data_IF_769978889832
#
_entry.id   IF_769978889832
#
_cell.length_a   1.000
_cell.length_b   1.000
_cell.length_c   1.000
_cell.angle_alpha   90.00
_cell.angle_beta   90.00
_cell.angle_gamma   90.00
#
_symmetry.space_group_name_H-M   'P 1'
#
loop_
_entity.id
_entity.type
_entity.pdbx_description
1 polymer ?
#
# COMPACT_ATOMS: atom_id res chain seq x y z
N UNK A 1 149.09 -44.87 76.78
CA UNK A 1 148.39 -45.45 75.95
C UNK A 1 147.02 -45.54 76.12
N UNK A 2 146.13 -45.13 77.54
CA UNK A 2 144.82 -44.61 77.42
C UNK A 2 144.22 -43.77 76.56
N UNK A 3 144.88 -42.37 77.26
CA UNK A 3 144.72 -41.17 76.53
C UNK A 3 144.63 -41.28 74.79
N UNK A 4 145.08 -41.75 73.92
CA UNK A 4 145.08 -41.61 72.48
C UNK A 4 143.84 -42.49 72.44
N UNK A 5 143.95 -43.69 72.77
CA UNK A 5 142.45 -44.55 72.46
C UNK A 5 141.07 -43.41 73.03
N UNK A 6 141.10 -43.14 74.09
CA UNK A 6 140.07 -41.95 74.28
C UNK A 6 139.95 -41.12 73.29
N UNK A 7 140.71 -39.98 72.62
CA UNK A 7 140.19 -39.55 71.36
C UNK A 7 140.37 -40.06 70.40
N UNK A 8 140.60 -41.37 70.04
CA UNK A 8 140.14 -42.21 68.64
C UNK A 8 138.82 -42.14 68.95
N UNK A 9 138.52 -43.14 70.01
CA UNK A 9 137.17 -43.06 70.78
C UNK A 9 135.94 -42.22 70.51
N UNK A 10 136.72 -40.69 70.59
CA UNK A 10 135.66 -39.60 70.47
C UNK A 10 135.65 -39.07 69.32
N UNK A 11 136.88 -39.16 68.56
CA UNK A 11 136.77 -38.81 67.16
C UNK A 11 135.98 -39.69 66.24
N UNK A 12 135.78 -41.34 66.71
CA UNK A 12 135.36 -42.41 66.07
C UNK A 12 133.82 -41.94 66.26
N UNK A 13 133.24 -41.44 67.81
CA UNK A 13 131.76 -41.21 68.09
C UNK A 13 131.22 -39.74 67.53
N UNK A 14 132.08 -38.84 67.65
CA UNK A 14 131.85 -37.80 66.51
C UNK A 14 131.69 -37.64 65.32
N UNK A 15 132.22 -38.67 65.04
CA UNK A 15 132.57 -39.37 62.99
C UNK A 15 130.61 -39.92 62.92
N UNK A 16 130.51 -40.76 63.77
CA UNK A 16 129.42 -41.12 64.05
C UNK A 16 128.15 -40.65 64.50
N UNK A 17 128.33 -39.80 65.07
CA UNK A 17 127.29 -38.64 65.40
C UNK A 17 126.78 -37.80 64.06
N UNK A 18 127.84 -37.35 63.29
CA UNK A 18 128.03 -36.39 62.39
C UNK A 18 127.44 -37.08 61.06
N UNK A 19 127.77 -38.69 60.94
CA UNK A 19 126.82 -39.13 59.99
C UNK A 19 125.39 -39.30 59.97
N UNK A 20 125.13 -39.67 61.64
CA UNK A 20 123.76 -39.89 62.10
C UNK A 20 123.17 -38.81 61.87
N UNK A 21 123.56 -37.63 61.97
CA UNK A 21 122.92 -36.30 61.84
C UNK A 21 122.71 -35.69 60.10
N UNK A 22 123.60 -36.12 59.61
CA UNK A 22 123.66 -36.31 58.03
C UNK A 22 122.44 -36.97 57.45
N UNK A 23 122.68 -38.46 57.83
CA UNK A 23 121.59 -39.36 57.37
C UNK A 23 120.04 -38.72 57.79
N UNK A 24 119.77 -38.51 59.44
CA UNK A 24 118.66 -37.80 59.71
C UNK A 24 118.46 -36.99 59.19
N UNK A 25 118.89 -35.58 58.52
CA UNK A 25 118.65 -34.26 57.95
C UNK A 25 118.42 -34.72 56.50
N UNK A 26 119.57 -35.55 56.03
CA UNK A 26 118.52 -36.56 54.77
C UNK A 26 117.50 -36.70 54.36
N UNK A 27 117.33 -37.71 55.66
CA UNK A 27 115.97 -38.44 55.21
C UNK A 27 114.70 -37.45 55.80
N UNK A 28 114.90 -36.42 56.65
CA UNK A 28 113.77 -35.05 56.83
C UNK A 28 113.80 -34.55 55.97
N UNK A 29 114.36 -34.13 54.77
CA UNK A 29 114.34 -33.17 53.72
C UNK A 29 114.07 -34.18 52.55
N UNK A 30 114.38 -35.63 52.24
CA UNK A 30 113.30 -36.39 51.72
C UNK A 30 111.92 -36.27 52.17
N UNK A 31 111.68 -36.62 53.35
CA UNK A 31 110.07 -36.68 53.92
C UNK A 31 109.48 -35.34 53.41
N UNK A 32 110.40 -33.87 53.82
CA UNK A 32 109.88 -32.58 52.98
C UNK A 32 109.80 -32.41 51.92
N UNK A 33 110.72 -33.22 50.94
CA UNK A 33 110.43 -33.14 49.87
C UNK A 33 109.05 -34.08 49.48
N UNK A 34 108.92 -34.79 49.61
CA UNK A 34 108.09 -36.13 49.34
C UNK A 34 106.34 -35.40 49.67
N UNK A 35 106.29 -34.58 50.83
CA UNK A 35 105.09 -34.68 51.81
C UNK A 35 104.60 -32.98 50.69
N UNK A 36 105.76 -32.23 49.90
CA UNK A 36 105.71 -30.87 49.23
C UNK A 36 105.10 -31.89 47.81
N UNK A 37 105.49 -32.81 46.93
CA UNK A 37 105.42 -33.45 45.87
C UNK A 37 103.79 -33.89 45.55
N UNK A 38 103.46 -34.62 46.69
CA UNK A 38 102.06 -34.78 47.75
C UNK A 38 101.06 -33.88 47.66
N UNK A 39 101.65 -32.82 48.11
CA UNK A 39 100.68 -31.29 48.35
C UNK A 39 100.76 -31.05 46.93
N UNK A 40 101.97 -30.98 46.29
CA UNK A 40 101.31 -30.40 44.90
C UNK A 40 100.53 -31.31 44.01
N UNK A 41 100.82 -32.72 43.76
CA UNK A 41 99.54 -33.60 43.53
C UNK A 41 97.91 -33.35 43.52
N UNK A 42 97.88 -33.45 44.93
CA UNK A 42 96.77 -33.15 45.84
C UNK A 42 96.20 -31.64 45.29
N UNK A 43 96.59 -30.79 44.64
CA UNK A 43 96.44 -29.57 44.59
C UNK A 43 96.40 -29.11 42.95
N UNK A 44 97.35 -30.14 42.02
CA UNK A 44 96.73 -30.42 40.91
C UNK A 44 95.80 -31.00 40.75
N UNK A 45 95.59 -32.09 41.18
CA UNK A 45 93.73 -32.80 40.67
C UNK A 45 92.98 -32.20 41.63
N UNK A 46 93.03 -31.31 43.02
CA UNK A 46 92.07 -30.61 43.35
C UNK A 46 91.46 -29.80 42.17
N UNK A 47 92.37 -28.87 41.49
CA UNK A 47 92.23 -27.88 40.43
C UNK A 47 91.52 -28.47 39.27
N UNK A 48 92.00 -30.07 38.60
CA UNK A 48 91.28 -30.87 37.68
C UNK A 48 90.18 -30.84 38.12
N UNK A 49 89.69 -31.38 39.32
CA UNK A 49 88.32 -31.87 39.88
C UNK A 49 87.71 -30.62 39.58
N UNK A 50 88.14 -29.31 39.93
CA UNK A 50 87.31 -28.03 39.66
C UNK A 50 86.94 -27.57 38.40
N UNK A 51 87.83 -27.63 37.33
CA UNK A 51 87.97 -27.30 36.39
C UNK A 51 86.69 -28.36 35.19
N UNK A 52 86.70 -29.76 35.82
CA UNK A 52 86.32 -30.63 35.17
C UNK A 52 84.60 -30.74 35.73
N UNK A 53 84.38 -30.33 36.77
CA UNK A 53 83.39 -29.75 37.46
C UNK A 53 82.34 -28.23 37.16
N UNK A 54 83.38 -27.55 36.63
CA UNK A 54 82.81 -26.03 36.21
C UNK A 54 82.59 -26.76 34.59
N UNK A 55 83.82 -27.19 33.90
CA UNK A 55 82.86 -27.88 32.60
C UNK A 55 81.62 -28.42 32.77
N UNK A 56 81.19 -30.01 33.50
CA UNK A 56 80.42 -30.10 33.53
C UNK A 56 78.93 -29.67 33.53
N UNK A 57 79.36 -28.42 34.60
CA UNK A 57 78.43 -27.51 35.06
C UNK A 57 77.43 -26.63 34.01
N UNK A 58 79.17 -25.97 32.96
CA UNK A 58 78.73 -25.09 31.95
C UNK A 58 77.98 -26.26 31.02
N UNK A 59 77.79 -26.86 30.57
CA UNK A 59 77.58 -28.51 30.22
C UNK A 59 76.30 -28.43 29.94
N UNK A 60 75.98 -29.13 31.51
CA UNK A 60 74.34 -29.03 31.65
C UNK A 60 74.09 -27.37 31.40
N UNK A 61 74.73 -26.30 31.76
CA UNK A 61 73.61 -25.25 31.55
C UNK A 61 73.17 -25.20 29.84
N UNK A 62 74.24 -24.77 29.29
CA UNK A 62 74.25 -24.83 27.95
C UNK A 62 73.03 -26.18 27.37
N UNK A 63 73.06 -27.07 27.83
CA UNK A 63 71.85 -28.26 27.32
C UNK A 63 70.36 -27.94 28.10
N UNK A 64 70.48 -27.04 28.87
CA UNK A 64 69.22 -26.90 29.69
C UNK A 64 68.84 -25.31 28.94
N UNK A 65 69.70 -24.97 28.30
CA UNK A 65 69.28 -23.48 27.85
C UNK A 65 68.58 -24.23 26.72
N UNK A 66 69.51 -24.89 25.28
CA UNK A 66 69.04 -25.37 24.22
C UNK A 66 67.54 -26.35 24.66
N UNK A 67 67.17 -27.18 25.68
CA UNK A 67 66.24 -27.69 26.14
C UNK A 67 65.02 -26.64 26.40
N UNK A 68 65.11 -25.43 27.05
CA UNK A 68 64.32 -24.62 27.03
C UNK A 68 63.88 -23.80 25.87
N UNK A 69 64.90 -23.00 24.96
CA UNK A 69 64.67 -23.01 23.30
C UNK A 69 64.34 -24.11 22.43
N UNK A 70 63.83 -25.33 22.90
CA UNK A 70 62.84 -25.87 21.80
C UNK A 70 61.89 -26.02 22.78
N UNK A 71 61.51 -25.73 24.00
CA UNK A 71 60.14 -25.93 24.43
C UNK A 71 59.46 -24.37 24.03
N UNK A 72 60.55 -22.75 24.08
CA UNK A 72 59.62 -22.46 23.69
C UNK A 72 59.15 -21.94 22.39
N UNK A 73 60.09 -22.54 21.98
CA UNK A 73 59.62 -22.42 20.15
C UNK A 73 58.28 -23.50 20.02
N UNK A 74 58.67 -24.63 20.47
CA UNK A 74 57.58 -25.25 20.46
C UNK A 74 56.15 -25.09 20.58
N UNK A 75 56.19 -24.34 22.06
CA UNK A 75 54.87 -23.58 22.25
C UNK A 75 54.39 -22.36 21.58
N UNK A 76 55.27 -21.73 21.07
CA UNK A 76 55.01 -20.07 20.27
C UNK A 76 54.50 -21.33 19.24
N UNK A 77 55.33 -22.69 18.63
CA UNK A 77 54.58 -23.19 17.46
C UNK A 77 53.35 -23.60 17.24
N UNK A 78 52.58 -24.21 18.18
CA UNK A 78 51.78 -24.71 19.12
C UNK A 78 51.04 -23.48 19.09
N UNK A 79 51.11 -22.54 19.74
CA UNK A 79 50.05 -21.35 20.11
C UNK A 79 49.88 -20.79 18.42
N UNK A 80 50.53 -20.31 17.74
CA UNK A 80 50.36 -20.04 16.56
C UNK A 80 49.54 -20.78 15.70
N UNK A 81 49.96 -22.14 15.52
CA UNK A 81 48.95 -23.21 14.24
C UNK A 81 47.67 -23.00 15.21
N UNK A 82 47.92 -22.94 16.70
CA UNK A 82 46.57 -23.34 17.23
C UNK A 82 45.17 -22.15 16.66
N UNK A 83 45.96 -20.55 16.84
CA UNK A 83 45.16 -19.76 16.79
C UNK A 83 44.79 -19.30 14.86
N UNK A 84 46.24 -19.90 14.17
CA UNK A 84 45.23 -20.04 12.90
C UNK A 84 44.34 -20.83 12.60
N UNK A 85 44.23 -22.20 12.97
CA UNK A 85 43.06 -23.43 12.78
C UNK A 85 42.02 -22.61 13.45
N UNK A 86 42.02 -22.18 14.55
CA UNK A 86 40.56 -21.50 15.63
C UNK A 86 40.43 -20.39 14.38
N UNK A 87 41.22 -19.09 14.30
CA UNK A 87 40.79 -18.53 12.84
C UNK A 87 40.06 -19.08 11.50
N UNK A 88 40.83 -19.72 11.11
CA UNK A 88 40.10 -20.64 9.78
C UNK A 88 38.83 -21.23 10.21
N UNK A 89 38.94 -22.05 11.37
CA UNK A 89 37.77 -22.52 11.58
C UNK A 89 36.63 -21.24 12.25
N UNK A 90 36.86 -20.64 12.57
CA UNK A 90 35.88 -19.27 12.98
C UNK A 90 35.20 -18.70 11.59
N UNK A 91 36.26 -18.11 10.82
CA UNK A 91 36.28 -17.50 9.38
C UNK A 91 35.29 -18.66 8.23
N UNK A 92 35.39 -20.31 8.62
CA UNK A 92 34.43 -21.39 7.82
C UNK A 92 33.39 -21.40 8.07
N UNK A 93 32.92 -21.15 9.50
CA UNK A 93 31.61 -20.96 10.45
C UNK A 93 30.98 -19.75 9.56
N UNK A 94 31.31 -18.83 9.81
CA UNK A 94 31.02 -17.01 9.41
C UNK A 94 30.58 -17.35 7.59
N UNK A 95 31.84 -17.86 6.96
CA UNK A 95 30.92 -17.86 5.72
C UNK A 95 29.74 -18.66 5.40
N UNK A 96 29.97 -20.11 6.43
CA UNK A 96 28.47 -21.08 6.13
C UNK A 96 27.36 -19.97 6.83
N UNK A 97 27.37 -19.80 7.70
CA UNK A 97 25.90 -18.72 8.16
C UNK A 97 25.94 -17.86 7.04
N UNK A 98 27.05 -17.21 6.61
CA UNK A 98 26.91 -16.01 5.40
C UNK A 98 25.81 -16.71 4.31
N UNK A 99 26.46 -18.39 3.84
CA UNK A 99 26.21 -19.02 2.77
C UNK A 99 24.61 -19.55 3.00
N UNK A 100 24.05 -19.46 4.62
CA UNK A 100 22.44 -20.05 5.19
C UNK A 100 21.60 -18.81 4.71
N UNK A 101 21.88 -17.45 5.42
CA UNK A 101 21.06 -16.38 5.50
C UNK A 101 20.77 -16.00 3.96
N UNK A 102 21.90 -16.05 2.99
CA UNK A 102 22.05 -15.95 1.65
C UNK A 102 20.74 -17.07 0.90
N UNK A 103 20.96 -18.18 1.29
CA UNK A 103 20.04 -19.27 0.67
C UNK A 103 18.71 -18.70 1.31
N UNK A 104 18.48 -18.33 2.54
CA UNK A 104 16.64 -18.39 3.11
C UNK A 104 16.59 -17.13 2.66
N UNK A 105 17.40 -15.77 1.77
CA UNK A 105 16.82 -14.92 1.10
C UNK A 105 16.37 -15.34 -0.35
N UNK A 106 16.99 -16.04 -0.94
CA UNK A 106 16.85 -16.14 -2.17
C UNK A 106 15.60 -17.38 -1.79
N UNK A 107 15.07 -18.53 -1.37
CA UNK A 107 14.25 -19.44 -0.70
C UNK A 107 12.89 -18.24 -0.98
N UNK A 108 13.06 -16.74 0.57
CA UNK A 108 12.19 -16.05 0.79
C UNK A 108 11.46 -15.34 -0.35
N UNK A 109 12.74 -15.06 -0.92
CA UNK A 109 12.00 -14.53 -2.72
C UNK A 109 11.79 -15.09 -3.54
N UNK A 110 11.93 -16.32 -4.18
CA UNK A 110 11.63 -16.81 -4.61
C UNK A 110 9.94 -17.44 -4.10
N UNK A 111 9.65 -17.46 -3.36
CA UNK A 111 8.20 -18.22 -2.16
C UNK A 111 7.31 -16.57 -2.55
N UNK A 112 7.71 -15.70 -2.94
CA UNK A 112 7.52 -14.21 -3.05
C UNK A 112 7.01 -13.81 -4.51
N UNK A 113 7.95 -14.26 -5.09
CA UNK A 113 7.50 -14.48 -6.76
C UNK A 113 6.26 -15.55 -7.21
N UNK A 114 6.50 -16.46 -6.76
CA UNK A 114 5.38 -17.72 -6.98
C UNK A 114 3.87 -17.30 -6.43
N UNK A 115 3.96 -16.54 -4.95
CA UNK A 115 3.18 -16.02 -4.51
C UNK A 115 2.34 -14.88 -5.74
N UNK A 116 3.26 -14.21 -6.35
CA UNK A 116 2.55 -12.71 -6.48
C UNK A 116 2.74 -13.00 -8.24
N UNK A 117 3.02 -13.90 -8.68
CA UNK A 117 2.97 -14.91 -9.88
C UNK A 117 1.19 -15.50 -10.32
N UNK A 118 0.84 -16.27 -9.17
CA UNK A 118 -0.35 -17.02 -8.55
C UNK A 118 -1.24 -16.04 -8.50
N UNK A 119 -1.28 -14.99 -8.42
CA UNK A 119 -2.29 -13.52 -7.59
C UNK A 119 -2.11 -13.20 -9.42
N UNK A 120 -0.94 -12.81 -10.24
CA UNK A 120 -1.25 -12.32 -11.28
C UNK A 120 -2.34 -13.48 -12.29
N UNK A 121 -2.01 -14.56 -12.39
CA UNK A 121 -2.83 -15.37 -12.65
C UNK A 121 -4.04 -15.30 -12.64
N UNK A 122 -4.41 -15.40 -11.33
CA UNK A 122 -5.89 -14.90 -10.23
C UNK A 122 -6.07 -13.80 -11.00
N UNK A 123 -6.17 -12.68 -11.26
CA UNK A 123 -6.36 -11.46 -11.92
C UNK A 123 -6.67 -11.38 -13.09
N UNK A 124 -6.00 -12.03 -14.05
CA UNK A 124 -6.08 -12.59 -15.63
C UNK A 124 -6.93 -12.88 -15.81
N UNK A 125 -7.66 -14.26 -14.93
CA UNK A 125 -8.59 -15.19 -14.92
C UNK A 125 -9.51 -14.36 -15.05
N UNK A 126 -9.58 -13.56 -13.70
CA UNK A 126 -10.83 -12.73 -13.62
C UNK A 126 -10.91 -11.86 -14.88
N UNK A 127 -9.97 -10.80 -14.82
CA UNK A 127 -10.01 -9.91 -16.24
C UNK A 127 -10.89 -10.59 -17.33
N UNK A 128 -10.32 -11.56 -17.64
CA UNK A 128 -11.09 -12.74 -18.93
C UNK A 128 -12.23 -13.30 -18.94
N UNK A 129 -12.48 -12.83 -17.62
CA UNK A 129 -13.95 -13.77 -17.24
C UNK A 129 -14.94 -12.59 -17.32
N UNK A 130 -14.30 -11.47 -16.53
CA UNK A 130 -15.12 -10.18 -16.87
C UNK A 130 -15.14 -9.55 -18.21
N UNK A 131 -14.31 -9.79 -19.42
CA UNK A 131 -14.53 -9.49 -20.43
C UNK A 131 -15.70 -10.47 -21.43
N UNK A 132 -15.41 -11.30 -20.61
CA UNK A 132 -16.43 -12.49 -21.81
C UNK A 132 -18.08 -11.96 -21.06
N UNK A 133 -17.98 -11.08 -19.79
CA UNK A 133 -19.27 -10.74 -19.52
C UNK A 133 -19.82 -10.10 -19.85
N UNK A 134 -18.97 -8.59 -20.31
CA UNK A 134 -19.39 -7.78 -20.83
C UNK A 134 -19.39 -7.80 -22.53
N UNK A 135 -18.75 -8.98 -23.05
CA UNK A 135 -19.17 -8.96 -24.58
C UNK A 135 -20.60 -9.79 -24.21
N UNK A 136 -20.88 -10.83 -24.18
CA UNK A 136 -22.27 -11.06 -23.56
C UNK A 136 -23.55 -10.26 -23.69
N UNK A 137 -22.79 -9.20 -22.42
CA UNK A 137 -23.96 -8.34 -22.14
C UNK A 137 -24.19 -7.20 -23.26
N UNK A 138 -23.00 -7.08 -24.32
CA UNK A 138 -23.42 -6.16 -25.55
C UNK A 138 -23.94 -7.35 -26.16
N UNK A 139 -23.49 -8.10 -26.85
CA UNK A 139 -24.45 -9.07 -27.64
C UNK A 139 -25.97 -9.20 -27.05
N UNK A 140 -26.35 -9.21 -25.85
CA UNK A 140 -27.68 -9.30 -25.15
C UNK A 140 -28.61 -7.77 -25.73
N UNK A 141 -28.09 -6.60 -25.43
CA UNK A 141 -28.10 -5.33 -25.63
C UNK A 141 -28.90 -5.25 -27.45
N UNK A 142 -27.62 -5.69 -28.12
CA UNK A 142 -27.90 -5.74 -29.58
C UNK A 142 -28.79 -6.20 -30.16
N UNK A 143 -28.94 -7.57 -29.46
CA UNK A 143 -30.40 -8.27 -29.29
C UNK A 143 -31.65 -7.52 -29.34
N UNK A 144 -31.58 -7.34 -28.61
CA UNK A 144 -32.60 -6.60 -27.82
C UNK A 144 -33.24 -5.01 -28.59
N UNK A 145 -31.95 -4.57 -29.06
CA UNK A 145 -32.11 -3.02 -30.02
C UNK A 145 -32.83 -3.26 -31.32
N UNK A 146 -32.00 -4.54 -31.94
CA UNK A 146 -32.89 -5.29 -33.38
C UNK A 146 -34.19 -5.32 -33.13
N UNK A 147 -34.43 -6.17 -31.97
CA UNK A 147 -35.84 -6.72 -31.90
C UNK A 147 -36.85 -5.48 -31.61
N UNK A 148 -36.62 -4.58 -30.48
CA UNK A 148 -37.38 -3.37 -30.68
C UNK A 148 -37.61 -2.40 -32.18
N UNK A 149 -35.94 -2.17 -33.06
CA UNK A 149 -36.61 -1.91 -34.19
C UNK A 149 -37.38 -2.34 -35.35
N UNK A 150 -37.03 -3.72 -35.06
CA UNK A 150 -38.12 -4.25 -36.17
C UNK A 150 -39.51 -4.18 -35.52
N UNK A 151 -39.99 -4.35 -34.26
CA UNK A 151 -41.17 -3.75 -33.93
C UNK A 151 -41.45 -2.69 -34.37
N UNK A 152 -40.71 -1.80 -33.81
CA UNK A 152 -41.03 -0.27 -34.09
C UNK A 152 -41.58 -0.08 -35.94
N UNK A 153 -40.54 -0.96 -36.71
CA UNK A 153 -40.58 -0.73 -38.24
C UNK A 153 -41.95 -1.74 -38.55
N UNK A 154 -42.94 -2.36 -37.79
CA UNK A 154 -44.10 -3.11 -37.78
C UNK A 154 -44.93 -1.85 -37.36
N UNK A 155 -44.94 -1.65 -36.56
CA UNK A 155 -46.10 -0.47 -35.94
C UNK A 155 -45.85 0.27 -36.93
N UNK A 156 -45.13 1.16 -37.45
CA UNK A 156 -44.80 1.94 -38.73
C UNK A 156 -45.57 1.93 -39.78
N UNK A 157 -45.52 0.17 -40.31
CA UNK A 157 -46.05 -0.43 -41.31
C UNK A 157 -47.74 -0.33 -41.16
N UNK A 158 -47.92 -1.03 -39.89
CA UNK A 158 -49.58 -0.75 -39.41
C UNK A 158 -50.10 0.29 -39.57
N UNK A 159 -49.56 1.43 -38.95
CA UNK A 159 -49.59 3.24 -38.85
C UNK A 159 -49.50 3.38 -40.57
N UNK A 160 -49.05 2.75 -41.41
CA UNK A 160 -49.15 3.97 -42.89
C UNK A 160 -50.07 2.98 -43.31
N UNK A 161 -50.42 1.69 -43.40
CA UNK A 161 -51.43 0.88 -43.83
C UNK A 161 -53.25 1.66 -43.59
N UNK A 162 -53.27 1.86 -42.47
CA UNK A 162 -54.23 2.05 -41.65
C UNK A 162 -54.59 3.56 -42.23
N UNK A 163 -53.11 4.17 -42.37
CA UNK A 163 -53.44 5.86 -42.76
C UNK A 163 -53.95 6.00 -44.32
N UNK A 164 -53.46 4.72 -45.31
CA UNK A 164 -53.69 4.62 -46.14
C UNK A 164 -55.23 4.49 -46.52
N UNK A 165 -55.94 3.17 -45.95
CA UNK A 165 -57.11 2.76 -45.52
C UNK A 165 -57.85 4.05 -45.30
N UNK A 166 -57.94 4.80 -44.56
CA UNK A 166 -58.60 6.08 -44.42
C UNK A 166 -58.48 6.89 -45.22
N UNK A 167 -57.69 7.24 -45.85
CA UNK A 167 -56.87 8.09 -47.09
C UNK A 167 -58.84 7.47 -48.21
N UNK A 168 -58.23 6.09 -48.59
CA UNK A 168 -59.44 5.83 -49.51
C UNK A 168 -60.91 5.89 -49.39
N UNK A 169 -61.46 5.55 -47.87
CA UNK A 169 -62.48 6.06 -47.97
C UNK A 169 -62.48 7.44 -47.62
N UNK A 170 -61.93 8.65 -47.32
CA UNK A 170 -62.31 9.58 -47.79
C UNK A 170 -62.38 9.99 -49.04
N UNK A 171 -61.94 9.54 -50.08
CA UNK A 171 -61.97 9.83 -51.48
C UNK A 171 -63.24 8.97 -51.66
N UNK A 172 -63.67 7.66 -51.39
CA UNK A 172 -64.79 7.22 -51.59
C UNK A 172 -66.19 7.84 -50.89
N UNK A 173 -65.84 8.74 -49.76
CA UNK A 173 -66.96 9.58 -49.47
C UNK A 173 -66.94 10.82 -50.00
N UNK A 174 -66.20 11.50 -50.58
CA UNK A 174 -65.96 12.69 -51.51
C UNK A 174 -66.92 12.19 -52.85
N UNK A 175 -67.08 11.37 -53.24
CA UNK A 175 -67.31 10.51 -54.65
C UNK A 175 -68.51 10.42 -54.35
N UNK A 176 -69.10 9.93 -53.18
CA UNK A 176 -70.61 9.22 -52.60
C UNK A 176 -70.91 11.08 -52.53
N UNK A 177 -70.28 11.88 -52.09
CA UNK A 177 -71.12 13.20 -51.50
C UNK A 177 -71.27 13.89 -52.98
N UNK A 178 -70.43 13.74 -54.19
CA UNK A 178 -70.53 14.10 -55.61
C UNK A 178 -71.93 13.94 -56.09
N UNK A 179 -71.88 12.24 -55.93
CA UNK A 179 -73.05 11.90 -56.85
C UNK A 179 -74.29 12.13 -55.81
N UNK A 180 -74.84 12.37 -54.28
CA UNK A 180 -75.64 13.05 -54.15
C UNK A 180 -76.13 14.10 -54.18
N UNK A 181 -74.63 15.32 -54.40
CA UNK A 181 -75.28 16.63 -54.61
C UNK A 181 -76.18 16.74 -56.33
N UNK A 182 -75.29 15.94 -57.12
CA UNK A 182 -76.24 15.63 -58.27
C UNK A 182 -77.24 15.12 -58.26
N UNK A 183 -77.70 14.43 -57.63
CA UNK A 183 -79.00 13.65 -57.42
C UNK A 183 -79.97 15.03 -56.64
N UNK A 184 -79.55 15.74 -55.77
CA UNK A 184 -80.16 16.84 -54.86
C UNK A 184 -80.51 17.61 -56.28
N UNK A 185 -79.51 18.33 -57.44
CA UNK A 185 -79.67 19.00 -58.38
C UNK A 185 -80.68 18.58 -59.27
N UNK A 186 -80.73 16.62 -59.57
CA UNK A 186 -82.12 16.44 -60.04
C UNK A 186 -83.24 16.57 -59.86
N UNK A 187 -83.49 16.02 -58.38
CA UNK A 187 -84.34 16.72 -57.21
C UNK A 187 -84.75 17.93 -57.26
N UNK A 188 -84.37 18.73 -57.21
CA UNK A 188 -84.61 20.29 -57.63
C UNK A 188 -85.18 20.58 -58.93
N UNK A 189 -84.58 20.30 -60.07
CA UNK A 189 -84.51 20.33 -61.20
C UNK A 189 -86.11 19.96 -61.84
N UNK A 190 -86.64 19.13 -60.72
CA UNK A 190 -87.80 17.75 -61.04
C UNK A 190 -88.76 18.81 -60.67
N UNK A 191 -88.30 19.57 -58.99
CA UNK A 191 -89.49 20.11 -58.14
C UNK A 191 -89.80 21.26 -59.24
N UNK A 192 -88.79 21.94 -59.99
CA UNK A 192 -88.98 23.42 -60.36
C UNK A 192 -89.79 23.11 -61.60
N UNK A 193 -89.59 22.13 -62.35
CA UNK A 193 -90.55 21.80 -63.88
C UNK A 193 -92.00 21.63 -63.24
N UNK A 194 -92.14 20.62 -62.42
CA UNK A 194 -93.23 20.32 -61.17
C UNK A 194 -94.11 21.63 -61.40
N UNK A 195 -93.57 22.10 -60.34
CA UNK A 195 -93.91 23.53 -60.15
C UNK A 195 -94.02 24.63 -61.42
N UNK A 196 -93.69 24.88 -62.23
CA UNK A 196 -94.09 25.48 -63.52
C UNK A 196 -95.19 24.90 -64.32
N UNK A 197 -95.28 23.29 -64.73
CA UNK A 197 -96.56 22.49 -64.94
C UNK A 197 -97.77 22.72 -64.03
N UNK A 198 -97.52 23.08 -63.03
CA UNK A 198 -98.90 22.93 -61.66
C UNK A 198 -99.57 24.89 -61.92
N UNK A 199 -98.44 25.85 -61.93
CA UNK A 199 -98.79 27.00 -62.78
C UNK A 199 -99.55 27.20 -63.75
N UNK A 200 -99.04 26.23 -65.06
CA UNK A 200 -100.02 26.32 -66.14
C UNK A 200 -101.10 25.70 -66.33
N UNK A 201 -101.02 24.41 -65.33
CA UNK A 201 -102.56 23.69 -65.50
C UNK A 201 -103.55 24.57 -64.37
N UNK A 202 -103.03 25.62 -63.92
CA UNK A 202 -104.00 26.36 -62.55
C UNK A 202 -104.20 25.49 -61.35
N UNK A 203 -103.51 24.49 -60.97
CA UNK A 203 -103.65 23.70 -59.58
C UNK A 203 -103.13 25.00 -58.81
N UNK A 204 -104.46 25.39 -57.81
CA UNK A 204 -103.60 26.17 -56.61
C UNK A 204 -102.90 26.07 -56.35
N UNK A 205 -102.24 26.26 -55.57
CA UNK A 205 -100.47 26.52 -55.05
C UNK A 205 -101.21 26.14 -53.82
N UNK A 206 -101.25 24.34 -53.57
CA UNK A 206 -101.18 23.84 -52.27
C UNK A 206 -100.18 24.77 -51.32
N UNK A 207 -100.88 25.25 -49.95
CA UNK A 207 -99.50 25.26 -49.05
C UNK A 207 -98.78 24.41 -48.23
N UNK A 208 -97.70 24.97 -48.10
CA UNK A 208 -96.65 23.85 -47.62
C UNK A 208 -97.01 23.17 -46.01
N UNK A 209 -97.10 21.98 -45.99
CA UNK A 209 -96.88 21.30 -45.22
C UNK A 209 -95.03 20.44 -44.83
N UNK A 210 -94.92 21.42 -43.39
CA UNK A 210 -94.42 21.22 -42.51
C UNK A 210 -93.88 19.67 -42.20
N UNK A 211 -92.42 19.64 -41.90
CA UNK A 211 -92.03 18.43 -41.38
C UNK A 211 -91.10 18.80 -40.26
N UNK A 212 -91.96 18.45 -39.19
CA UNK A 212 -91.22 18.68 -37.69
C UNK A 212 -89.88 17.94 -37.51
N UNK A 213 -88.92 17.73 -37.42
CA UNK A 213 -88.02 16.88 -36.61
C UNK A 213 -87.45 17.59 -35.80
N UNK A 214 -87.96 17.24 -34.21
CA UNK A 214 -87.12 17.67 -32.79
C UNK A 214 -86.26 16.72 -32.48
N UNK A 215 -85.37 17.26 -31.89
CA UNK A 215 -84.18 16.64 -30.51
C UNK A 215 -83.06 16.12 -31.15
N UNK A 216 -82.11 15.97 -30.99
CA UNK A 216 -81.31 16.55 -29.48
C UNK A 216 -80.56 18.02 -29.18
N UNK A 217 -80.83 18.61 -27.76
CA UNK A 217 -80.07 18.85 -26.99
C UNK A 217 -78.94 18.25 -26.18
N UNK A 218 -77.76 18.14 -27.21
CA UNK A 218 -76.27 18.38 -25.70
C UNK A 218 -75.64 19.25 -25.62
N UNK A 219 -76.13 20.07 -24.43
CA UNK A 219 -75.29 21.14 -23.93
C UNK A 219 -73.80 21.02 -23.57
N UNK A 220 -73.33 22.66 -24.12
CA UNK A 220 -72.29 22.93 -23.94
C UNK A 220 -71.64 22.01 -22.69
N UNK A 221 -70.32 22.06 -22.92
CA UNK A 221 -69.26 22.11 -21.60
C UNK A 221 -67.68 22.61 -22.55
N UNK A 222 -67.56 23.90 -22.25
CA UNK A 222 -66.22 24.34 -22.00
C UNK A 222 -65.79 23.83 -20.76
N UNK A 223 -64.78 23.14 -20.65
CA UNK A 223 -64.06 23.18 -19.80
C UNK A 223 -62.53 23.36 -19.76
N UNK A 224 -62.21 24.47 -20.22
CA UNK A 224 -60.99 25.05 -19.67
C UNK A 224 -60.79 24.60 -17.93
N UNK A 225 -60.24 22.72 -17.98
CA UNK A 225 -59.29 22.53 -16.91
C UNK A 225 -57.94 22.80 -16.86
N UNK A 226 -57.50 24.24 -16.73
CA UNK A 226 -56.08 23.94 -15.61
C UNK A 226 -56.01 23.41 -14.85
N UNK A 227 -54.82 22.30 -14.53
CA UNK A 227 -54.51 21.76 -13.58
C UNK A 227 -52.98 20.59 -13.72
N UNK A 228 -52.88 21.18 -12.95
CA UNK A 228 -51.39 20.18 -12.56
C UNK A 228 -50.34 19.65 -13.68
N UNK A 229 -49.16 20.78 -13.90
CA UNK A 229 -47.78 20.19 -14.06
C UNK A 229 -47.75 18.78 -13.36
N UNK A 230 -47.70 17.81 -14.58
CA UNK A 230 -46.91 16.26 -13.75
C UNK A 230 -45.65 16.35 -13.77
N UNK A 231 -45.25 16.77 -12.84
CA UNK A 231 -43.50 16.57 -12.96
C UNK A 231 -43.32 15.27 -13.76
N UNK A 232 -42.80 15.18 -14.79
CA UNK A 232 -41.76 14.05 -15.35
C UNK A 232 -41.17 13.15 -14.13
N UNK A 233 -41.63 12.40 -13.46
CA UNK A 233 -40.44 11.50 -12.61
C UNK A 233 -40.24 10.60 -14.41
N UNK A 234 -39.16 10.95 -14.08
CA UNK A 234 -37.75 10.65 -15.44
C UNK A 234 -37.85 9.30 -15.01
N UNK A 235 -38.39 8.41 -15.87
CA UNK A 235 -38.05 6.96 -15.56
C UNK A 235 -36.91 6.81 -16.21
N UNK A 236 -35.87 6.35 -15.30
CA UNK A 236 -34.42 6.09 -15.16
C UNK A 236 -34.34 5.29 -16.65
N UNK A 237 -33.98 6.22 -17.32
CA UNK A 237 -33.23 5.37 -18.70
C UNK A 237 -31.92 4.38 -17.85
N UNK A 238 -31.87 3.33 -18.19
CA UNK A 238 -30.90 2.60 -17.47
C UNK A 238 -29.38 2.90 -18.09
N UNK A 239 -28.86 3.93 -17.69
CA UNK A 239 -27.12 3.99 -17.20
C UNK A 239 -26.76 2.91 -16.80
N UNK A 240 -25.65 2.19 -16.96
CA UNK A 240 -25.31 1.22 -16.22
C UNK A 240 -24.56 1.36 -14.86
N UNK A 241 -25.34 0.93 -14.01
CA UNK A 241 -25.29 1.13 -12.68
C UNK A 241 -23.78 0.71 -12.24
N UNK A 242 -23.32 1.74 -11.92
CA UNK A 242 -21.59 1.19 -11.58
C UNK A 242 -21.90 0.13 -10.61
N UNK A 243 -20.94 -0.82 -11.03
CA UNK A 243 -20.93 -2.41 -10.06
C UNK A 243 -20.00 -1.96 -9.01
N UNK A 244 -20.60 -0.72 -8.09
CA UNK A 244 -19.63 -0.50 -6.81
C UNK A 244 -20.87 0.52 -6.41
N UNK A 245 -20.66 0.79 -4.98
CA UNK A 245 -21.65 1.48 -4.27
C UNK A 245 -20.88 2.45 -3.40
N UNK A 246 -20.66 3.74 -3.28
CA UNK A 246 -20.12 4.87 -2.71
C UNK A 246 -20.58 5.30 -1.66
N UNK A 247 -20.17 4.80 -0.09
CA UNK A 247 -20.41 5.35 1.01
C UNK A 247 -19.80 6.23 1.48
N UNK A 248 -20.44 7.23 2.24
CA UNK A 248 -19.36 8.15 2.56
C UNK A 248 -20.34 8.38 3.89
N UNK A 249 -19.00 8.54 5.11
CA UNK A 249 -19.73 9.09 6.14
C UNK A 249 -19.02 10.68 6.12
N UNK A 250 -19.78 11.10 6.61
CA UNK A 250 -19.41 12.33 7.61
C UNK A 250 -19.86 13.14 9.24
N UNK A 251 -18.78 13.47 9.41
CA UNK A 251 -19.15 13.78 11.25
C UNK A 251 -18.66 15.75 10.96
N UNK A 252 -19.02 16.18 11.67
CA UNK A 252 -18.38 17.50 12.61
C UNK A 252 -18.54 17.95 13.61
N UNK A 253 -17.74 18.26 14.31
CA UNK A 253 -18.36 18.60 15.74
C UNK A 253 -18.39 20.22 16.00
N UNK A 254 -17.77 20.75 14.93
CA UNK A 254 -18.80 22.20 14.97
C UNK A 254 -19.30 22.80 13.72
N UNK A 255 -19.01 24.38 13.44
CA UNK A 255 -19.84 24.67 12.35
C UNK A 255 -19.20 24.80 11.02
N UNK A 256 -18.14 24.22 11.11
CA UNK A 256 -17.70 23.61 9.49
C UNK A 256 -17.40 22.37 9.46
N UNK A 257 -18.18 21.66 7.90
CA UNK A 257 -18.21 20.58 7.93
C UNK A 257 -17.28 19.86 6.28
N UNK A 258 -16.86 19.00 6.17
CA UNK A 258 -16.44 18.67 4.96
C UNK A 258 -17.36 18.43 3.96
N UNK A 259 -18.09 19.19 3.45
CA UNK A 259 -19.64 19.17 2.31
C UNK A 259 -19.26 18.02 1.21
N UNK A 260 -18.25 17.78 0.48
CA UNK A 260 -17.59 16.95 -0.48
C UNK A 260 -16.44 16.79 -0.45
N UNK A 261 -15.93 15.33 -0.97
CA UNK A 261 -14.82 14.97 -1.72
C UNK A 261 -14.66 14.11 -2.91
N UNK A 262 -14.02 15.19 -4.00
CA UNK A 262 -13.82 14.18 -4.86
C UNK A 262 -13.83 12.99 -5.91
N UNK A 263 -14.31 12.04 -6.78
CA UNK A 263 -14.10 10.62 -6.45
C UNK A 263 -12.73 10.67 -7.33
N UNK A 264 -12.77 11.59 -8.15
CA UNK A 264 -11.09 11.34 -9.04
C UNK A 264 -10.32 12.62 -8.29
N UNK A 265 -9.88 12.42 -7.43
CA UNK A 265 -9.14 13.20 -6.44
C UNK A 265 -8.79 14.74 -6.84
N UNK A 266 -9.63 15.42 -7.68
CA UNK A 266 -9.72 16.76 -8.25
C UNK A 266 -10.01 17.46 -7.13
N UNK A 267 -10.34 17.70 -6.08
CA UNK A 267 -10.97 18.73 -4.92
C UNK A 267 -11.26 17.88 -3.81
N UNK A 268 -11.36 19.19 -2.67
CA UNK A 268 -12.65 18.44 -1.79
C UNK A 268 -13.22 20.51 -1.38
N UNK A 269 -14.57 20.15 -0.85
CA UNK A 269 -15.16 21.15 -0.80
C UNK A 269 -15.71 21.14 1.04
N UNK A 270 -15.11 22.48 1.72
CA UNK A 270 -15.44 22.55 3.20
C UNK A 270 -16.59 23.70 3.06
N UNK A 271 -17.47 23.32 4.04
CA UNK A 271 -18.58 24.28 4.29
C UNK A 271 -19.10 24.96 5.88
N UNK A 272 -18.94 26.10 5.79
CA UNK A 272 -19.72 26.84 6.85
C UNK A 272 -21.39 26.64 7.08
N UNK A 273 -21.70 25.75 8.04
CA UNK A 273 -23.04 25.78 8.26
C UNK A 273 -23.97 26.70 9.36
N UNK A 274 -22.28 27.47 9.87
CA UNK A 274 -23.40 28.35 10.56
C UNK A 274 -23.97 29.56 10.25
N UNK A 275 -24.50 30.65 10.85
CA UNK A 275 -25.12 31.98 10.47
C UNK A 275 -23.74 32.80 10.45
N UNK A 276 -22.85 32.49 11.42
CA UNK A 276 -21.84 33.61 11.80
C UNK A 276 -20.54 33.09 10.77
N UNK A 277 -19.74 34.32 10.55
CA UNK A 277 -18.62 34.04 9.61
C UNK A 277 -17.16 33.06 10.52
N UNK A 278 -16.59 32.31 10.17
CA UNK A 278 -15.87 31.14 10.86
C UNK A 278 -13.87 31.51 10.44
N UNK A 279 -13.61 31.86 11.56
CA UNK A 279 -11.97 32.10 10.92
C UNK A 279 -11.10 31.13 11.09
N UNK A 280 -11.05 30.39 9.78
CA UNK A 280 -10.30 28.87 9.89
C UNK A 280 -8.82 29.38 9.41
N UNK A 281 -8.14 30.46 10.20
CA UNK A 281 -6.95 30.99 10.05
C UNK A 281 -5.99 29.72 10.71
N UNK A 282 -4.95 29.31 9.71
CA UNK A 282 -3.93 28.01 9.90
C UNK A 282 -4.85 27.06 10.28
N UNK A 283 -6.03 26.32 10.36
CA UNK A 283 -6.49 24.64 10.14
C UNK A 283 -6.05 24.32 8.83
N UNK A 284 -6.31 22.48 9.25
CA UNK A 284 -5.47 22.01 8.46
C UNK A 284 -6.60 20.86 7.95
N UNK A 285 -6.34 20.50 6.25
CA UNK A 285 -6.87 19.72 6.20
C UNK A 285 -5.65 18.41 5.79
N UNK A 286 -6.49 17.29 6.51
CA UNK A 286 -5.13 16.16 6.40
C UNK A 286 -6.26 15.20 5.76
N UNK A 287 -5.02 14.02 5.30
CA UNK A 287 -5.86 13.18 3.92
C UNK A 287 -4.91 12.00 4.26
N UNK A 288 -5.51 10.76 4.65
CA UNK A 288 -5.26 9.55 4.65
C UNK A 288 -5.86 8.77 3.96
N UNK A 289 -5.12 7.94 3.40
CA UNK A 289 -5.59 7.10 1.81
C UNK A 289 -4.78 5.41 2.36
N UNK A 290 -5.16 4.47 2.48
CA UNK A 290 -4.71 3.21 3.15
C UNK A 290 -3.30 3.22 3.87
N UNK A 291 -2.42 3.12 3.31
CA UNK A 291 -0.63 2.88 3.98
C UNK A 291 0.16 4.47 3.49
N UNK A 292 -0.75 5.15 2.86
CA UNK A 292 0.23 6.49 2.13
C UNK A 292 0.31 7.11 3.30
N UNK A 293 1.35 8.06 3.48
CA UNK A 293 1.78 8.69 4.33
C UNK A 293 0.89 10.13 4.20
N UNK A 294 0.49 10.68 5.67
CA UNK A 294 -0.82 11.46 5.54
C UNK A 294 -0.26 12.78 5.05
N UNK A 295 -0.95 13.45 4.53
CA UNK A 295 -0.93 15.06 3.65
C UNK A 295 -1.91 15.60 4.10
N UNK A 296 -1.26 17.12 4.20
CA UNK A 296 -2.03 18.25 5.32
C UNK A 296 -2.04 19.45 4.16
N UNK A 297 -3.28 20.15 3.96
CA UNK A 297 -3.25 21.65 3.01
C UNK A 297 -3.55 22.30 4.36
N UNK A 298 -2.68 23.32 4.31
CA UNK A 298 -3.11 24.68 5.42
C UNK A 298 -3.91 25.60 5.03
N UNK A 299 -4.68 26.14 5.79
CA UNK A 299 -5.41 27.31 4.96
C UNK A 299 -4.31 28.48 5.56
N UNK A 300 -4.67 29.59 4.95
CA UNK A 300 -4.06 30.98 5.07
C UNK A 300 -4.39 31.24 6.35
N UNK A 301 -3.42 32.12 6.74
CA UNK A 301 -3.48 32.64 8.02
C UNK A 301 -4.51 33.96 8.30
N UNK A 302 -4.90 34.05 7.35
CA UNK A 302 -6.37 35.43 7.97
C UNK A 302 -7.38 34.97 7.16
N UNK A 303 -7.74 33.54 6.61
CA UNK A 303 -8.95 32.92 5.62
C UNK A 303 -10.23 33.13 6.72
N UNK A 304 -11.28 33.89 6.36
CA UNK A 304 -12.28 33.45 6.82
C UNK A 304 -13.18 33.12 5.87
N UNK A 305 -14.38 31.83 6.61
CA UNK A 305 -14.98 31.60 5.65
C UNK A 305 -16.96 32.28 6.18
N UNK A 306 -17.05 32.87 5.19
CA UNK A 306 -18.59 33.23 5.44
C UNK A 306 -19.43 32.58 5.80
N UNK A 307 -20.57 32.85 6.64
CA UNK A 307 -21.74 32.48 6.75
C UNK A 307 -22.89 32.02 5.38
N UNK A 308 -22.96 30.12 5.31
CA UNK A 308 -23.68 29.46 4.49
C UNK A 308 -22.68 29.37 3.31
N UNK A 309 -21.19 30.21 3.55
CA UNK A 309 -20.31 29.91 2.12
C UNK A 309 -19.45 28.46 2.01
N UNK A 310 -19.30 28.07 1.24
CA UNK A 310 -18.16 26.96 1.09
C UNK A 310 -16.59 27.35 0.63
N UNK A 311 -15.65 26.51 0.76
CA UNK A 311 -14.59 26.79 -0.60
C UNK A 311 -13.97 25.58 -0.57
N UNK A 312 -13.38 25.52 -2.03
CA UNK A 312 -12.67 24.47 -2.89
C UNK A 312 -11.42 24.77 -2.90
N UNK A 313 -10.85 23.58 -2.25
CA UNK A 313 -9.26 23.33 -2.23
C UNK A 313 -9.27 22.24 -3.46
N UNK A 314 -8.45 22.66 -4.48
CA UNK A 314 -7.70 22.16 -5.87
C UNK A 314 -6.52 21.22 -5.84
N UNK A 315 -6.78 20.56 -6.08
CA UNK A 315 -4.91 19.73 -6.51
C UNK A 315 -4.59 20.29 -7.71
N UNK A 316 -3.09 20.40 -7.48
CA UNK A 316 -2.23 20.77 -8.79
C UNK A 316 -2.81 20.33 -10.33
N UNK A 317 -2.86 19.02 -10.26
CA UNK A 317 -3.53 18.41 -11.73
C UNK A 317 -4.98 18.45 -12.24
N UNK A 318 -5.81 19.24 -11.29
CA UNK A 318 -6.98 19.16 -11.62
C UNK A 318 -6.54 20.56 -12.56
N UNK A 319 -5.71 21.40 -12.67
CA UNK A 319 -5.91 22.80 -13.98
C UNK A 319 -6.51 23.91 -13.62
N UNK A 320 -7.23 23.43 -12.24
CA UNK A 320 -8.03 24.82 -11.70
C UNK A 320 -7.09 26.22 -11.69
N UNK A 321 -7.88 26.90 -11.49
CA UNK A 321 -7.18 28.61 -11.56
C UNK A 321 -7.35 28.56 -9.79
N UNK A 322 -6.54 29.77 -9.23
CA UNK A 322 -6.07 29.90 -8.08
C UNK A 322 -6.96 30.77 -7.68
N UNK A 323 -8.26 31.28 -6.81
CA UNK A 323 -8.83 32.35 -6.62
C UNK A 323 -9.68 32.29 -5.59
N UNK A 324 -8.59 32.51 -4.45
CA UNK A 324 -8.95 32.80 -2.85
C UNK A 324 -9.89 34.18 -2.69
N UNK A 325 -11.16 33.90 -1.69
CA UNK A 325 -10.97 33.19 -0.75
C UNK A 325 -12.01 31.97 -0.79
N UNK A 326 -12.76 31.87 -2.27
CA UNK A 326 -13.62 30.74 -3.10
C UNK A 326 -12.52 29.49 -3.36
N UNK A 327 -11.69 29.48 -4.11
CA UNK A 327 -10.84 28.81 -4.53
C UNK A 327 -9.29 28.64 -4.18
N UNK A 328 -8.65 27.45 -3.46
CA UNK A 328 -7.38 27.65 -3.27
C UNK A 328 -6.97 26.55 -4.31
N UNK A 329 -5.56 26.54 -4.83
CA UNK A 329 -4.84 25.21 -5.07
C UNK A 329 -3.55 24.62 -4.64
N UNK A 330 -3.89 23.75 -4.20
CA UNK A 330 -2.88 22.52 -3.53
C UNK A 330 -1.50 22.01 -4.41
N UNK A 331 -0.10 23.66 -4.55
CA UNK A 331 0.08 23.57 -5.40
C UNK A 331 1.37 22.12 -5.84
N UNK A 332 1.49 21.85 -4.48
CA UNK A 332 2.22 20.57 -4.17
C UNK A 332 2.07 19.18 -4.56
N UNK A 333 0.95 19.05 -4.87
CA UNK A 333 0.19 18.02 -5.09
C UNK A 333 -0.62 17.61 -6.03
N UNK A 334 -0.71 16.53 -6.70
CA UNK A 334 -1.27 16.43 -8.09
C UNK A 334 -2.45 16.31 -7.81
N UNK A 335 -3.12 15.00 -6.72
CA UNK A 335 -4.18 15.08 -6.51
C UNK A 335 -4.71 14.88 -5.01
N UNK A 336 -5.49 14.58 -4.63
CA UNK A 336 -6.03 14.16 -3.07
C UNK A 336 -5.80 12.98 -2.77
N UNK A 337 -5.91 11.90 -4.42
CA UNK A 337 -5.95 10.68 -4.01
C UNK A 337 -7.02 10.18 -5.21
N UNK A 338 -6.92 9.22 -5.65
CA UNK A 338 -7.91 8.38 -6.73
C UNK A 338 -8.40 7.37 -5.75
N UNK A 339 -9.51 7.19 -5.85
CA UNK A 339 -10.22 5.23 -5.43
C UNK A 339 -9.84 5.01 -3.73
N UNK A 340 -10.96 4.10 -3.36
CA UNK A 340 -11.24 3.27 -2.00
C UNK A 340 -10.23 3.82 -0.93
N UNK A 341 -11.35 3.67 0.32
CA UNK A 341 -10.55 4.25 1.43
C UNK A 341 -9.66 5.73 1.59
N UNK A 342 -10.47 7.00 1.84
CA UNK A 342 -9.76 8.00 1.44
C UNK A 342 -11.27 8.90 2.85
N UNK A 343 -9.40 9.05 3.83
CA UNK A 343 -10.20 9.81 4.90
C UNK A 343 -10.04 10.95 4.70
N UNK A 344 -10.83 11.94 4.99
CA UNK A 344 -10.25 13.31 4.91
C UNK A 344 -10.84 13.82 6.42
N UNK A 345 -9.66 14.70 7.38
CA UNK A 345 -10.13 15.10 8.50
C UNK A 345 -9.90 17.08 8.77
N UNK A 346 -10.40 17.50 9.21
CA UNK A 346 -10.61 19.34 8.96
C UNK A 346 -10.31 19.59 10.99
N UNK A 347 -8.85 19.78 10.81
CA UNK A 347 -8.28 20.27 11.95
C UNK A 347 -8.40 21.79 12.40
N UNK A 348 -8.90 22.26 13.84
CA UNK A 348 -8.68 23.70 13.75
C UNK A 348 -6.89 24.26 13.82
N UNK A 349 -6.68 25.38 14.72
CA UNK A 349 -5.58 25.76 14.49
C UNK A 349 -4.83 25.67 16.04
N UNK A 350 -5.73 24.71 16.58
CA UNK A 350 -4.87 24.14 17.77
C UNK A 350 -4.15 22.64 17.34
N UNK A 351 -4.90 21.72 16.52
CA UNK A 351 -4.62 20.67 15.79
C UNK A 351 -5.88 19.83 16.43
N UNK A 352 -7.27 20.17 16.67
CA UNK A 352 -8.28 19.46 17.06
C UNK A 352 -9.09 19.13 15.84
N UNK A 353 -9.52 17.80 16.11
CA UNK A 353 -10.55 17.68 14.68
C UNK A 353 -12.33 18.10 15.04
N UNK A 354 -12.44 18.67 13.92
CA UNK A 354 -13.36 19.72 14.09
C UNK A 354 -14.58 18.78 12.75
N UNK A 355 -14.13 18.26 11.68
CA UNK A 355 -14.84 17.10 10.82
C UNK A 355 -14.06 16.68 10.17
N UNK A 356 -14.40 15.29 9.96
CA UNK A 356 -13.92 14.16 9.37
C UNK A 356 -15.04 13.74 7.90
N UNK A 357 -14.28 13.00 6.69
CA UNK A 357 -15.30 12.70 5.93
C UNK A 357 -14.47 11.72 5.09
N UNK A 358 -15.32 10.26 5.16
CA UNK A 358 -14.58 8.91 4.92
C UNK A 358 -15.25 8.86 3.50
N UNK A 359 -14.46 7.99 2.46
CA UNK A 359 -15.33 7.69 1.62
C UNK A 359 -14.76 6.21 0.88
N UNK A 360 -15.70 5.70 0.98
CA UNK A 360 -15.46 4.12 0.68
C UNK A 360 -15.94 3.32 -0.13
N UNK A 361 -15.28 2.84 -1.49
CA UNK A 361 -16.34 2.47 -2.22
C UNK A 361 -16.16 1.00 -2.39
N UNK A 362 -17.46 0.62 -2.32
CA UNK A 362 -17.65 -1.14 -1.70
C UNK A 362 -18.35 -2.20 -3.11
N UNK A 363 -17.72 -3.03 -3.66
CA UNK A 363 -18.02 -3.47 -4.33
C UNK A 363 -19.54 -4.37 -4.70
N UNK A 364 -20.58 -4.06 -5.15
CA UNK A 364 -21.56 -5.14 -5.10
C UNK A 364 -21.66 -6.79 -5.62
N UNK A 365 -21.85 -7.46 -4.89
CA UNK A 365 -22.22 -8.78 -5.02
C UNK A 365 -23.36 -9.30 -5.73
N UNK A 366 -23.05 -9.54 -6.86
CA UNK A 366 -24.26 -10.57 -7.73
C UNK A 366 -25.54 -10.48 -6.73
N UNK A 367 -26.78 -10.51 -6.44
CA UNK A 367 -28.07 -10.90 -6.04
C UNK A 367 -28.30 -10.21 -4.60
N UNK A 368 -28.14 -9.42 -4.16
CA UNK A 368 -28.44 -9.15 -2.95
C UNK A 368 -29.17 -7.52 -3.02
N UNK A 369 -30.57 -6.99 -2.42
CA UNK A 369 -31.16 -6.62 -2.28
C UNK A 369 -30.88 -4.98 -1.88
N UNK A 370 -31.29 -4.00 -2.31
CA UNK A 370 -30.86 -2.69 -1.59
C UNK A 370 -30.77 -2.58 -0.65
N UNK A 371 -32.39 -3.19 0.37
CA UNK A 371 -32.42 -3.37 1.88
C UNK A 371 -31.17 -3.99 2.67
N UNK A 372 -30.84 -5.30 2.29
CA UNK A 372 -29.72 -6.35 3.04
C UNK A 372 -28.61 -5.74 2.89
N UNK A 373 -27.94 -5.09 1.59
CA UNK A 373 -26.46 -4.17 1.85
C UNK A 373 -26.80 -3.06 2.60
N UNK A 374 -28.00 -2.42 2.93
CA UNK A 374 -27.67 -1.12 3.85
C UNK A 374 -27.36 -1.39 5.37
N UNK A 375 -27.69 -2.78 5.74
CA UNK A 375 -27.49 -3.14 7.00
C UNK A 375 -26.36 -3.68 8.01
N UNK A 376 -25.61 -4.65 7.22
CA UNK A 376 -24.80 -5.93 7.57
C UNK A 376 -22.97 -4.91 7.12
N UNK A 377 -23.26 -4.43 5.77
CA UNK A 377 -21.72 -3.39 5.56
C UNK A 377 -21.53 -2.48 6.49
N UNK A 378 -22.61 -1.40 6.89
CA UNK A 378 -22.92 -0.24 7.57
C UNK A 378 -22.70 -0.47 8.96
N UNK A 379 -22.90 -2.03 9.40
CA UNK A 379 -22.65 -2.27 10.66
C UNK A 379 -21.04 -2.60 11.13
N UNK A 380 -20.33 -3.39 9.91
CA UNK A 380 -19.03 -4.03 10.28
C UNK A 380 -18.37 -2.68 9.54
N UNK A 381 -18.39 -1.38 9.07
CA UNK A 381 -17.76 -0.14 8.66
C UNK A 381 -17.76 0.28 10.28
N UNK A 382 -18.90 0.91 11.08
CA UNK A 382 -18.97 1.23 12.31
C UNK A 382 -18.42 0.32 13.31
N UNK A 383 -18.38 -0.62 13.13
CA UNK A 383 -17.42 -1.26 14.09
C UNK A 383 -15.64 -1.59 13.82
N UNK A 384 -15.42 -1.09 12.27
CA UNK A 384 -13.92 -0.08 11.78
C UNK A 384 -13.39 0.63 11.87
N UNK A 385 -14.57 1.55 11.99
CA UNK A 385 -13.88 3.22 12.34
C UNK A 385 -14.15 3.21 13.81
N UNK A 386 -15.43 2.79 14.81
CA UNK A 386 -15.25 2.41 16.40
C UNK A 386 -13.41 1.88 16.94
N UNK A 387 -12.51 1.20 15.67
CA UNK A 387 -11.50 0.34 16.49
C UNK A 387 -10.13 1.38 16.63
N UNK A 388 -10.46 2.54 16.33
CA UNK A 388 -9.27 3.69 15.82
C UNK A 388 -9.43 4.59 17.40
N UNK A 389 -10.28 4.49 18.50
CA UNK A 389 -10.57 5.09 19.09
C UNK A 389 -9.80 4.18 20.77
N UNK A 390 -8.22 4.24 20.87
CA UNK A 390 -7.55 3.43 22.21
C UNK A 390 -8.21 3.89 23.12
N UNK A 391 -9.05 3.37 24.24
CA UNK A 391 -9.27 4.02 25.53
C UNK A 391 -8.10 3.97 26.52
N UNK A 392 -6.68 4.20 25.82
CA UNK A 392 -5.35 3.79 26.48
C UNK A 392 -4.43 5.02 26.44
N UNK A 393 -5.14 6.51 26.86
CA UNK A 393 -4.24 7.87 27.89
C UNK A 393 -5.26 8.21 28.70
N UNK A 394 -5.70 8.11 29.03
CA UNK A 394 -5.78 8.51 30.70
C UNK A 394 -4.10 8.24 31.71
N UNK A 395 -4.18 9.68 31.64
CA UNK A 395 -2.93 10.63 32.65
C UNK A 395 -2.81 9.64 33.76
N UNK A 396 -1.75 9.19 34.21
CA UNK A 396 -0.64 9.34 35.13
C UNK A 396 0.57 9.56 34.74
#
# INVERSE_FOLDING_TARGET
MLWRVDLENKLQTLKEQLDFEKNVHSQEVREMKKRHDTRIVEIDSGRRIEFESKLAEALQELRKDHEQQIQDYKEQLERTFSAKLENAQLAAAKNSDYASATREEIVSSKLRIDTMSSQLSQYQKQNSALENKVRELQEILDRAQDMHRRQMSEKDREVADMRHKLQTQLEEYEQLLDVKLALDMEINAYRKMLEGEEQRLKLSPSPSQRSTVSRSSVSQTSRLLRGKKRKLEASERGESRPGYKIVQEASSSGPVSIEEIDLEGKFLRILNNSDEDQQLSGWTLTRQHGSLPEIGFKLPGRFILKAGQHVTIWAAGAGAIHKPPTDFVWKTQKSWGTGDDVKVTLLDSTGEECAERTLFRVRREEGETDEEFFDEELAEFRSKSHQTVDPSCSIM
#
